data_IF_317182748325
#
_entry.id   IF_317182748325
#
_cell.length_a   1.000
_cell.length_b   1.000
_cell.length_c   1.000
_cell.angle_alpha   90.00
_cell.angle_beta   90.00
_cell.angle_gamma   90.00
#
_symmetry.space_group_name_H-M   'P 1'
#
loop_
_entity.id
_entity.type
_entity.pdbx_description
1 polymer ?
#
# COMPACT_ATOMS: atom_id res chain seq x y z
N UNK A 1 -29.43 -34.04 66.26
CA UNK A 1 -29.46 -34.02 67.42
C UNK A 1 -30.35 -33.24 68.47
N UNK A 2 -30.52 -33.16 69.86
CA UNK A 2 -31.79 -32.32 70.11
C UNK A 2 -30.83 -30.79 70.41
N UNK A 3 -31.40 -30.00 70.36
CA UNK A 3 -31.17 -28.59 70.08
C UNK A 3 -30.75 -28.16 71.59
N UNK A 4 -30.79 -28.86 72.63
CA UNK A 4 -30.12 -28.97 74.11
C UNK A 4 -28.53 -29.83 73.90
N UNK A 5 -28.52 -30.82 73.37
CA UNK A 5 -27.16 -30.97 73.35
C UNK A 5 -26.68 -30.18 72.41
N UNK A 6 -26.96 -30.00 71.20
CA UNK A 6 -26.02 -28.99 69.92
C UNK A 6 -25.56 -27.51 70.86
N UNK A 7 -26.13 -27.22 72.00
CA UNK A 7 -25.77 -25.73 72.42
C UNK A 7 -24.64 -26.77 74.05
N UNK A 8 -24.71 -27.66 74.11
CA UNK A 8 -23.92 -27.98 75.38
C UNK A 8 -22.66 -28.48 74.52
N UNK A 9 -22.78 -29.11 72.96
CA UNK A 9 -21.51 -29.35 72.20
C UNK A 9 -20.68 -27.98 71.58
N UNK A 10 -21.31 -27.21 71.52
CA UNK A 10 -20.85 -25.81 70.75
C UNK A 10 -20.24 -25.32 72.35
N UNK A 11 -20.77 -25.10 73.61
CA UNK A 11 -20.46 -24.63 74.53
C UNK A 11 -18.55 -25.34 75.15
N UNK A 12 -18.78 -26.15 74.74
CA UNK A 12 -17.94 -27.37 74.93
C UNK A 12 -16.54 -27.04 73.74
N UNK A 13 -16.96 -27.07 72.45
CA UNK A 13 -15.92 -26.33 71.43
C UNK A 13 -15.61 -25.39 71.65
N UNK A 14 -16.42 -23.88 72.33
CA UNK A 14 -16.25 -22.99 72.11
C UNK A 14 -15.13 -22.71 73.66
N UNK A 15 -15.15 -23.56 74.52
CA UNK A 15 -14.35 -23.10 75.32
C UNK A 15 -13.15 -23.92 75.19
N UNK A 16 -13.31 -24.89 74.00
CA UNK A 16 -11.28 -26.00 73.48
C UNK A 16 -11.03 -24.45 73.14
N UNK A 17 -11.69 -23.62 72.15
CA UNK A 17 -10.60 -22.93 71.05
C UNK A 17 -10.39 -21.69 71.94
N UNK A 18 -10.58 -21.51 73.36
CA UNK A 18 -9.87 -20.39 74.17
C UNK A 18 -8.11 -20.44 74.37
N UNK A 19 -7.65 -21.21 74.27
CA UNK A 19 -6.26 -21.59 74.47
C UNK A 19 -5.92 -23.05 74.47
N UNK A 20 -4.60 -23.33 74.13
CA UNK A 20 -4.21 -24.76 74.66
C UNK A 20 -4.14 -24.93 76.09
N UNK A 21 -4.89 -26.60 76.30
CA UNK A 21 -4.89 -27.25 77.64
C UNK A 21 -3.05 -26.93 78.33
N UNK A 22 -3.30 -25.93 79.61
CA UNK A 22 -1.95 -25.80 79.76
C UNK A 22 -1.53 -26.81 81.36
N UNK A 23 -2.63 -27.24 82.01
CA UNK A 23 -2.40 -27.39 83.15
C UNK A 23 -2.77 -29.02 83.26
N UNK A 24 -2.94 -29.43 84.94
CA UNK A 24 -3.53 -31.16 85.05
C UNK A 24 -4.91 -30.19 85.11
N UNK A 25 -5.12 -29.82 85.75
CA UNK A 25 -6.51 -28.93 86.50
C UNK A 25 -7.73 -28.78 85.17
N UNK A 26 -6.83 -27.95 84.34
CA UNK A 26 -7.67 -27.47 83.25
C UNK A 26 -8.03 -29.09 82.41
N UNK A 27 -7.12 -29.83 82.47
CA UNK A 27 -7.28 -31.35 81.58
C UNK A 27 -8.47 -31.40 82.60
N UNK A 28 -8.25 -31.67 82.99
CA UNK A 28 -9.55 -32.30 84.14
C UNK A 28 -10.74 -32.03 84.30
N UNK A 29 -11.03 -30.46 84.27
CA UNK A 29 -12.21 -29.68 84.10
C UNK A 29 -12.99 -30.25 82.76
N UNK A 30 -12.01 -30.80 81.19
CA UNK A 30 -12.51 -31.06 80.25
C UNK A 30 -12.42 -32.52 80.20
N UNK A 31 -12.32 -33.12 81.12
CA UNK A 31 -12.54 -34.46 80.89
C UNK A 31 -13.85 -34.47 81.62
N UNK A 32 -14.08 -34.23 82.90
CA UNK A 32 -15.64 -33.69 83.42
C UNK A 32 -16.65 -32.92 82.36
N UNK A 33 -16.36 -32.16 81.57
CA UNK A 33 -16.93 -31.85 80.71
C UNK A 33 -17.12 -32.69 79.53
N UNK A 34 -16.20 -33.34 78.96
CA UNK A 34 -16.75 -34.28 78.07
C UNK A 34 -17.43 -35.66 78.24
N UNK A 35 -17.52 -35.78 79.87
CA UNK A 35 -18.07 -36.72 79.96
C UNK A 35 -19.91 -36.17 79.96
N UNK A 36 -20.14 -35.00 80.57
CA UNK A 36 -20.95 -34.58 80.72
C UNK A 36 -21.97 -34.74 79.16
N UNK A 37 -20.97 -33.99 78.22
CA UNK A 37 -21.85 -33.70 77.02
C UNK A 37 -22.36 -35.14 76.37
N UNK A 38 -21.52 -36.62 76.69
CA UNK A 38 -21.56 -37.53 76.75
C UNK A 38 -22.97 -38.47 76.99
N UNK A 39 -23.70 -37.82 78.11
CA UNK A 39 -24.00 -38.80 79.36
C UNK A 39 -25.25 -39.18 79.15
N UNK A 40 -26.29 -38.65 78.11
CA UNK A 40 -27.50 -38.65 78.00
C UNK A 40 -27.50 -39.34 76.66
N UNK A 41 -26.79 -38.91 75.58
CA UNK A 41 -26.80 -39.44 74.10
C UNK A 41 -25.44 -39.43 73.32
N UNK A 42 -24.82 -40.50 73.04
CA UNK A 42 -23.62 -40.70 72.47
C UNK A 42 -23.70 -40.21 71.19
N UNK A 43 -24.22 -39.86 70.26
CA UNK A 43 -24.24 -39.63 69.08
C UNK A 43 -24.80 -37.89 68.65
N UNK A 44 -23.64 -37.77 68.09
CA UNK A 44 -23.79 -36.12 67.30
C UNK A 44 -24.26 -36.04 66.10
N UNK A 45 -24.63 -35.07 65.67
CA UNK A 45 -24.98 -35.02 63.58
C UNK A 45 -23.39 -34.39 63.29
N UNK A 46 -23.93 -35.07 62.12
CA UNK A 46 -21.95 -34.11 61.05
C UNK A 46 -22.89 -32.85 60.64
N UNK A 47 -23.78 -32.66 60.43
CA UNK A 47 -24.56 -31.86 60.01
C UNK A 47 -24.64 -30.60 61.09
N UNK A 48 -25.02 -30.90 62.45
CA UNK A 48 -24.34 -30.11 63.50
C UNK A 48 -23.86 -29.84 63.97
N UNK A 49 -22.65 -30.60 63.74
CA UNK A 49 -21.47 -30.13 63.94
C UNK A 49 -20.59 -29.01 62.91
N UNK A 50 -20.98 -29.04 61.89
CA UNK A 50 -20.58 -28.39 60.47
C UNK A 50 -21.23 -26.72 61.13
N UNK A 51 -22.65 -27.04 61.45
CA UNK A 51 -23.34 -25.45 61.87
C UNK A 51 -22.83 -24.86 63.49
N UNK A 52 -21.81 -25.39 64.30
CA UNK A 52 -21.03 -25.32 65.39
C UNK A 52 -19.51 -24.67 64.58
N UNK A 53 -19.08 -25.40 64.16
CA UNK A 53 -17.33 -25.37 64.04
C UNK A 53 -17.88 -23.92 62.55
N UNK A 54 -18.48 -24.04 61.71
CA UNK A 54 -18.28 -23.31 60.81
C UNK A 54 -18.03 -21.62 60.93
N UNK A 55 -18.34 -21.22 61.99
CA UNK A 55 -18.66 -19.81 62.30
C UNK A 55 -16.99 -19.79 62.69
N UNK A 56 -16.35 -20.94 63.43
CA UNK A 56 -14.91 -20.46 64.08
C UNK A 56 -13.87 -20.86 62.32
N UNK A 57 -14.21 -21.35 61.75
CA UNK A 57 -13.76 -21.33 60.06
C UNK A 57 -13.48 -20.35 59.41
N UNK A 58 -14.65 -19.58 59.31
CA UNK A 58 -14.89 -18.62 58.62
C UNK A 58 -14.64 -16.78 59.10
N UNK A 59 -14.25 -16.81 60.33
CA UNK A 59 -13.71 -15.67 61.33
C UNK A 59 -12.14 -15.53 61.15
N UNK A 60 -11.58 -14.97 60.40
CA UNK A 60 -10.32 -14.53 60.11
C UNK A 60 -9.90 -14.51 61.65
N UNK A 61 -9.84 -13.93 62.44
CA UNK A 61 -9.60 -13.92 63.78
C UNK A 61 -9.00 -15.06 64.86
N UNK A 62 -10.49 -16.10 64.30
CA UNK A 62 -10.11 -17.15 65.28
C UNK A 62 -9.79 -18.37 64.35
N UNK A 63 -9.35 -18.27 63.29
CA UNK A 63 -8.87 -19.43 62.42
C UNK A 63 -7.71 -20.15 63.07
N UNK A 64 -6.84 -19.81 64.38
CA UNK A 64 -5.99 -20.81 65.06
C UNK A 64 -7.08 -21.66 65.89
N UNK A 65 -8.22 -20.80 65.89
CA UNK A 65 -9.06 -22.18 67.34
C UNK A 65 -9.18 -23.22 67.15
N UNK A 66 -9.22 -23.54 66.06
CA UNK A 66 -9.89 -25.11 65.26
C UNK A 66 -8.51 -26.15 65.68
N UNK A 67 -6.97 -25.75 65.31
CA UNK A 67 -6.49 -26.16 65.34
C UNK A 67 -5.82 -26.47 67.07
N UNK A 68 -6.10 -25.24 67.60
CA UNK A 68 -6.42 -25.64 69.34
C UNK A 68 -7.40 -26.47 69.18
N UNK A 69 -8.64 -26.65 69.23
CA UNK A 69 -9.98 -27.74 69.69
C UNK A 69 -9.06 -29.16 69.14
N UNK A 70 -8.44 -29.37 68.31
CA UNK A 70 -7.99 -30.27 67.80
C UNK A 70 -6.99 -30.98 68.60
N UNK A 71 -5.82 -30.05 68.74
CA UNK A 71 -4.71 -30.28 69.99
C UNK A 71 -5.41 -30.77 71.26
N UNK A 72 -6.45 -29.57 71.55
CA UNK A 72 -7.36 -30.17 73.05
C UNK A 72 -7.68 -31.13 73.17
N UNK A 73 -8.64 -31.37 72.33
CA UNK A 73 -9.17 -32.65 71.92
C UNK A 73 -8.61 -34.53 71.65
N UNK A 74 -7.34 -34.26 71.08
CA UNK A 74 -6.00 -35.41 71.26
C UNK A 74 -5.70 -35.38 72.74
N UNK A 75 -5.23 -34.52 73.40
CA UNK A 75 -4.47 -34.56 74.89
C UNK A 75 -5.83 -34.89 75.78
N UNK A 76 -7.28 -35.00 75.63
CA UNK A 76 -8.47 -35.33 76.10
C UNK A 76 -8.33 -36.91 75.49
N UNK A 77 -8.63 -37.29 74.53
CA UNK A 77 -8.52 -38.64 74.30
C UNK A 77 -7.42 -39.31 74.43
N UNK A 78 -5.96 -38.74 74.60
CA UNK A 78 -4.97 -39.93 75.08
C UNK A 78 -5.27 -40.21 76.28
N UNK A 79 -5.63 -38.90 77.34
CA UNK A 79 -6.19 -39.63 78.79
C UNK A 79 -7.27 -40.08 79.04
N UNK A 80 -8.02 -40.01 78.44
CA UNK A 80 -9.38 -40.94 77.93
C UNK A 80 -9.48 -42.41 77.50
N UNK A 81 -8.51 -42.78 76.87
CA UNK A 81 -8.02 -43.78 76.24
C UNK A 81 -7.23 -44.80 77.21
N UNK A 82 -6.94 -44.62 78.59
CA UNK A 82 -6.66 -45.06 79.56
C UNK A 82 -7.63 -45.50 80.68
N UNK A 83 -8.68 -44.48 80.93
CA UNK A 83 -9.48 -44.25 81.96
C UNK A 83 -10.98 -44.89 81.68
N UNK A 84 -11.38 -44.60 80.15
CA UNK A 84 -12.70 -44.59 79.40
C UNK A 84 -12.57 -44.71 78.29
N UNK A 85 -12.38 -46.14 77.58
CA UNK A 85 -12.02 -46.29 76.39
C UNK A 85 -13.43 -45.88 75.52
N UNK A 86 -14.92 -45.79 75.86
CA UNK A 86 -16.00 -45.67 75.16
C UNK A 86 -16.32 -44.06 74.98
N UNK A 87 -15.72 -43.44 76.36
CA UNK A 87 -15.91 -42.05 76.01
C UNK A 87 -14.66 -41.51 75.27
N UNK A 88 -13.38 -42.24 74.83
CA UNK A 88 -12.31 -41.72 74.20
C UNK A 88 -12.56 -42.04 72.50
N UNK A 89 -13.66 -42.90 72.19
CA UNK A 89 -14.15 -43.37 70.83
C UNK A 89 -14.74 -42.32 70.72
N UNK A 90 -15.87 -41.63 71.75
CA UNK A 90 -17.10 -40.59 71.11
C UNK A 90 -16.30 -39.40 70.62
N UNK A 91 -15.25 -39.11 71.78
CA UNK A 91 -14.58 -37.73 71.20
C UNK A 91 -13.70 -38.38 70.28
N UNK A 92 -13.11 -39.20 70.11
CA UNK A 92 -12.52 -39.12 68.44
C UNK A 92 -13.40 -38.87 67.54
N UNK A 93 -14.58 -38.82 67.38
CA UNK A 93 -15.36 -38.89 65.99
C UNK A 93 -15.76 -37.77 66.21
N UNK A 94 -15.86 -36.96 67.14
CA UNK A 94 -16.01 -35.45 67.11
C UNK A 94 -14.49 -34.96 66.60
N UNK A 95 -13.66 -35.07 67.48
CA UNK A 95 -12.39 -34.80 66.35
C UNK A 95 -12.44 -35.02 65.12
N UNK A 96 -12.78 -36.38 64.91
CA UNK A 96 -12.43 -36.35 62.86
C UNK A 96 -13.88 -35.46 62.57
N UNK A 97 -14.63 -35.16 62.80
CA UNK A 97 -15.89 -34.39 61.97
C UNK A 97 -15.51 -32.87 62.14
N UNK A 98 -14.63 -32.48 63.05
CA UNK A 98 -13.98 -30.85 63.16
C UNK A 98 -13.14 -30.86 62.11
N UNK A 99 -11.91 -32.06 62.09
CA UNK A 99 -11.30 -32.16 61.27
C UNK A 99 -11.31 -32.35 59.69
N UNK A 100 -12.51 -32.81 59.48
CA UNK A 100 -13.30 -33.41 58.06
C UNK A 100 -13.76 -31.69 57.60
N UNK A 101 -14.54 -30.86 58.42
CA UNK A 101 -14.77 -29.62 57.99
C UNK A 101 -13.88 -28.65 57.97
N UNK A 102 -12.84 -28.96 58.89
CA UNK A 102 -11.40 -28.08 58.67
C UNK A 102 -10.92 -28.57 57.19
N UNK A 103 -10.64 -29.31 56.51
CA UNK A 103 -9.95 -29.73 55.38
C UNK A 103 -11.17 -29.22 54.29
N UNK A 104 -12.46 -29.40 54.67
CA UNK A 104 -12.96 -29.05 53.70
C UNK A 104 -13.44 -27.43 53.28
N UNK A 105 -13.50 -27.04 54.62
CA UNK A 105 -13.18 -25.22 54.50
C UNK A 105 -11.63 -24.58 53.91
N UNK A 106 -10.57 -25.18 54.22
CA UNK A 106 -9.24 -25.43 53.41
C UNK A 106 -9.70 -25.25 51.88
N UNK A 107 -9.93 -26.52 50.89
CA UNK A 107 -10.12 -26.64 49.79
C UNK A 107 -11.46 -25.28 49.44
N UNK A 108 -12.53 -25.02 49.96
CA UNK A 108 -13.16 -24.41 49.99
C UNK A 108 -12.55 -22.62 49.53
N UNK A 109 -11.97 -22.15 50.17
CA UNK A 109 -11.02 -21.00 50.56
C UNK A 109 -9.84 -21.10 49.61
N UNK A 110 -9.35 -22.04 49.26
CA UNK A 110 -8.04 -21.92 47.90
C UNK A 110 -8.91 -21.89 46.94
N UNK A 111 -10.69 -22.80 46.20
CA UNK A 111 -10.81 -22.61 45.22
C UNK A 111 -11.75 -21.00 44.92
N UNK A 112 -11.73 -20.16 46.25
CA UNK A 112 -12.31 -18.98 45.96
C UNK A 112 -11.12 -17.90 45.69
N UNK A 113 -10.12 -18.21 46.08
CA UNK A 113 -8.70 -17.37 45.49
C UNK A 113 -8.55 -17.29 44.47
N UNK A 114 -8.30 -19.03 44.30
CA UNK A 114 -7.83 -19.31 42.12
C UNK A 114 -9.17 -18.41 41.73
N UNK A 115 -10.57 -18.75 42.06
CA UNK A 115 -10.92 -17.90 41.10
C UNK A 115 -10.83 -16.33 41.01
N UNK A 116 -10.50 -15.88 42.24
CA UNK A 116 -10.37 -14.33 41.90
C UNK A 116 -9.31 -13.57 41.54
N UNK A 117 -8.19 -14.90 41.45
CA UNK A 117 -6.48 -14.78 40.90
C UNK A 117 -7.48 -14.76 39.37
N UNK A 118 -7.69 -15.84 38.57
CA UNK A 118 -8.26 -16.16 37.45
C UNK A 118 -9.68 -14.65 37.10
N UNK A 119 -10.55 -14.60 37.67
CA UNK A 119 -11.01 -13.06 37.24
C UNK A 119 -9.78 -11.37 36.92
N UNK A 120 -8.73 -11.50 38.31
CA UNK A 120 -8.02 -11.02 37.56
C UNK A 120 -7.26 -10.52 36.56
N UNK A 121 -6.49 -11.89 36.00
CA UNK A 121 -5.92 -12.55 35.06
C UNK A 121 -6.80 -12.06 34.02
N UNK A 122 -7.80 -12.27 33.95
CA UNK A 122 -9.12 -12.30 32.65
C UNK A 122 -9.35 -10.71 32.41
N UNK A 123 -9.62 -10.00 33.48
CA UNK A 123 -9.88 -8.40 33.12
C UNK A 123 -8.60 -8.01 32.70
N UNK A 124 -6.99 -8.49 32.93
CA UNK A 124 -6.13 -7.56 32.72
C UNK A 124 -5.67 -7.79 31.19
N UNK A 125 -6.60 -9.19 30.97
CA UNK A 125 -6.31 -9.34 29.37
C UNK A 125 -7.50 -8.85 28.83
N UNK A 126 -8.68 -8.38 29.11
CA UNK A 126 -9.72 -7.81 28.75
C UNK A 126 -8.84 -6.43 28.60
N UNK A 127 -8.36 -5.50 29.41
CA UNK A 127 -7.71 -4.31 29.53
C UNK A 127 -6.62 -4.11 28.44
N UNK A 128 -5.81 -5.20 27.92
CA UNK A 128 -5.14 -5.44 26.97
C UNK A 128 -5.84 -5.56 25.75
N UNK A 129 -6.45 -6.15 25.30
CA UNK A 129 -7.79 -6.12 24.12
C UNK A 129 -8.49 -5.13 24.06
N UNK A 130 -9.29 -4.30 25.00
CA UNK A 130 -9.99 -3.14 24.34
C UNK A 130 -8.55 -1.89 24.32
N UNK A 131 -7.27 -2.03 24.78
CA UNK A 131 -6.36 -1.01 24.02
C UNK A 131 -6.26 -0.96 22.87
N UNK A 132 -5.77 -2.31 22.59
CA UNK A 132 -6.06 -3.08 21.05
C UNK A 132 -7.04 -2.89 20.41
N UNK A 133 -7.92 -2.53 20.89
CA UNK A 133 -9.34 -2.42 19.60
C UNK A 133 -9.50 -0.63 19.83
N UNK A 134 -9.33 -0.07 20.40
CA UNK A 134 -8.87 1.57 20.32
C UNK A 134 -7.67 1.55 19.23
N UNK A 135 -6.42 0.92 19.17
CA UNK A 135 -5.61 1.27 18.25
C UNK A 135 -6.01 0.79 16.96
N UNK A 136 -6.55 -0.05 16.84
CA UNK A 136 -7.17 -0.71 15.51
C UNK A 136 -8.18 0.16 14.75
N UNK A 137 -9.21 0.85 15.99
CA UNK A 137 -10.42 2.36 15.58
C UNK A 137 -9.22 3.29 15.10
N UNK A 138 -8.48 4.12 15.19
CA UNK A 138 -7.20 5.02 15.14
C UNK A 138 -6.73 4.47 13.58
N UNK A 139 -6.40 3.56 13.20
CA UNK A 139 -6.16 3.21 12.37
C UNK A 139 -7.23 2.92 11.24
N UNK A 140 -8.24 2.33 11.11
CA UNK A 140 -9.44 2.34 10.70
C UNK A 140 -9.63 3.68 9.98
N UNK A 141 -10.01 4.64 11.01
CA UNK A 141 -9.73 6.33 10.77
C UNK A 141 -9.01 6.90 9.59
N UNK A 142 -7.57 6.43 10.18
CA UNK A 142 -6.68 6.98 9.16
C UNK A 142 -6.65 6.36 7.49
N UNK A 143 -7.39 5.06 7.61
CA UNK A 143 -7.73 4.27 6.28
C UNK A 143 -8.30 5.09 5.34
N UNK A 144 -9.22 5.69 6.15
CA UNK A 144 -10.40 6.20 5.22
C UNK A 144 -9.86 7.32 4.89
N UNK A 145 -9.82 8.31 5.82
CA UNK A 145 -8.54 9.30 5.44
C UNK A 145 -8.05 9.38 4.12
N UNK A 146 -6.94 8.34 4.40
CA UNK A 146 -6.10 8.16 3.18
C UNK A 146 -7.03 7.79 2.21
N UNK A 147 -8.15 6.73 2.41
CA UNK A 147 -8.80 6.79 0.81
C UNK A 147 -9.65 7.70 0.21
N UNK A 148 -9.86 8.76 0.92
CA UNK A 148 -10.24 10.20 0.23
C UNK A 148 -9.15 11.22 -0.34
N UNK A 149 -7.71 10.88 0.23
CA UNK A 149 -6.62 11.34 -0.45
C UNK A 149 -6.65 10.47 -1.83
N UNK A 150 -6.49 9.52 -1.97
CA UNK A 150 -6.17 8.63 -3.31
C UNK A 150 -7.63 9.01 -4.53
N UNK A 151 -8.50 9.06 -3.95
CA UNK A 151 -9.78 9.45 -5.13
C UNK A 151 -9.73 10.76 -5.30
N UNK A 152 -9.24 11.63 -4.83
CA UNK A 152 -8.68 13.23 -4.94
C UNK A 152 -7.88 13.26 -5.85
N UNK A 153 -6.67 12.65 -5.49
CA UNK A 153 -6.03 12.38 -6.61
C UNK A 153 -5.93 11.72 -7.53
N UNK A 154 -7.02 10.68 -7.51
CA UNK A 154 -7.67 10.32 -8.78
C UNK A 154 -8.06 10.72 -9.96
N UNK A 155 -8.70 11.90 -8.88
CA UNK A 155 -9.63 12.81 -9.53
C UNK A 155 -8.76 14.08 -10.64
N UNK A 156 -7.77 14.30 -9.41
CA UNK A 156 -6.69 15.50 -10.13
C UNK A 156 -6.38 14.97 -11.37
N UNK A 157 -5.68 13.92 -11.43
CA UNK A 157 -4.77 13.29 -12.18
C UNK A 157 -5.80 12.83 -14.12
N UNK A 158 -6.91 12.22 -13.40
CA UNK A 158 -7.96 12.02 -14.21
C UNK A 158 -7.92 13.89 -15.17
N UNK A 159 -8.52 14.38 -14.79
CA UNK A 159 -8.62 16.15 -15.43
C UNK A 159 -7.42 16.70 -15.94
N UNK A 160 -6.22 16.63 -15.11
CA UNK A 160 -5.12 16.47 -15.91
C UNK A 160 -4.70 16.17 -17.18
N UNK A 161 -4.91 14.37 -17.77
CA UNK A 161 -5.20 13.79 -18.37
C UNK A 161 -5.68 14.22 -19.76
N UNK A 162 -6.82 14.45 -19.21
CA UNK A 162 -8.19 14.85 -20.31
C UNK A 162 -7.37 16.39 -20.82
N UNK A 163 -7.18 17.40 -19.83
CA UNK A 163 -6.08 18.94 -20.44
C UNK A 163 -5.21 18.51 -21.27
N UNK A 164 -4.31 17.46 -20.93
CA UNK A 164 -3.58 17.13 -21.74
C UNK A 164 -3.19 16.81 -22.91
N UNK A 165 -4.46 16.02 -23.02
CA UNK A 165 -4.48 14.90 -24.03
C UNK A 165 -5.64 16.00 -25.42
N UNK A 166 -6.67 17.06 -24.74
CA UNK A 166 -6.81 17.89 -25.44
C UNK A 166 -6.26 19.07 -25.87
N UNK A 167 -5.00 19.56 -25.63
CA UNK A 167 -3.79 20.29 -25.76
C UNK A 167 -2.80 19.42 -26.72
N UNK A 168 -2.94 18.48 -26.82
CA UNK A 168 -1.67 17.43 -27.68
C UNK A 168 -2.72 17.31 -29.03
N UNK A 169 -3.92 17.16 -28.78
CA UNK A 169 -4.40 16.78 -29.96
C UNK A 169 -4.42 18.14 -31.00
N UNK A 170 -4.88 19.33 -29.95
CA UNK A 170 -4.84 20.81 -30.74
C UNK A 170 -3.44 21.06 -31.46
N UNK A 171 -2.60 20.91 -30.81
CA UNK A 171 -1.32 21.01 -31.31
C UNK A 171 -0.62 20.03 -32.17
N UNK A 172 -0.99 18.61 -32.58
CA UNK A 172 -0.74 17.38 -33.43
C UNK A 172 -1.89 18.69 -34.73
N UNK A 173 -3.40 18.73 -34.50
CA UNK A 173 -3.88 19.21 -35.72
C UNK A 173 -3.12 20.45 -36.11
N UNK A 174 -2.65 21.43 -35.45
CA UNK A 174 -2.03 22.61 -35.68
C UNK A 174 -0.95 22.30 -36.66
N UNK A 175 0.57 21.44 -36.54
CA UNK A 175 1.24 20.99 -36.83
C UNK A 175 0.99 20.63 -37.99
N UNK A 176 0.00 19.34 -38.03
CA UNK A 176 -0.46 18.78 -39.38
C UNK A 176 -0.96 19.93 -40.05
N UNK A 177 -1.55 20.98 -40.06
CA UNK A 177 -2.33 21.96 -41.00
C UNK A 177 -1.15 22.65 -41.73
N UNK A 178 0.17 23.26 -40.78
CA UNK A 178 0.97 23.76 -41.20
C UNK A 178 1.92 23.10 -42.09
N UNK A 179 2.10 21.72 -41.44
CA UNK A 179 2.69 21.11 -42.70
C UNK A 179 2.08 20.59 -43.55
N UNK A 180 1.01 20.60 -43.94
CA UNK A 180 0.02 20.66 -45.00
C UNK A 180 0.18 21.47 -45.71
N UNK A 181 0.39 22.92 -45.38
CA UNK A 181 0.82 24.38 -46.25
C UNK A 181 2.20 24.38 -46.94
N UNK A 182 3.20 23.71 -45.84
CA UNK A 182 4.25 23.58 -46.37
C UNK A 182 4.12 23.03 -47.30
N UNK A 183 4.02 21.69 -47.32
CA UNK A 183 3.97 20.46 -48.34
C UNK A 183 3.12 21.11 -49.58
N UNK A 184 2.20 21.86 -49.70
CA UNK A 184 1.33 22.14 -50.95
C UNK A 184 2.30 23.71 -51.24
N UNK A 185 2.71 24.49 -50.66
CA UNK A 185 3.70 25.04 -51.17
C UNK A 185 5.42 24.51 -51.81
N UNK A 186 5.66 23.65 -51.91
CA UNK A 186 6.41 23.00 -52.19
C UNK A 186 6.15 21.95 -53.05
N UNK A 187 5.36 21.45 -53.41
CA UNK A 187 4.33 21.00 -54.65
C UNK A 187 4.12 21.70 -55.27
N UNK A 188 3.19 22.99 -55.58
CA UNK A 188 3.50 23.77 -56.40
C UNK A 188 4.56 24.39 -56.90
N UNK A 189 5.69 24.84 -55.98
CA UNK A 189 7.48 25.56 -56.72
C UNK A 189 7.66 24.63 -57.28
N UNK A 190 7.93 23.32 -57.11
CA UNK A 190 8.55 21.99 -57.60
C UNK A 190 7.53 21.72 -58.53
N UNK A 191 6.49 21.55 -58.74
CA UNK A 191 5.53 21.47 -60.62
C UNK A 191 6.27 22.42 -61.37
N UNK A 192 5.93 23.84 -60.77
CA UNK A 192 6.20 24.86 -61.76
C UNK A 192 8.20 24.87 -62.07
N UNK A 193 9.10 24.32 -61.47
CA UNK A 193 10.36 24.22 -62.14
C UNK A 193 10.60 23.22 -63.11
N UNK A 194 9.87 22.11 -62.74
CA UNK A 194 9.19 20.78 -63.48
C UNK A 194 8.84 21.01 -65.02
N UNK A 195 8.25 22.20 -65.24
CA UNK A 195 7.08 22.30 -66.20
C UNK A 195 7.93 23.23 -67.43
N UNK A 196 8.64 24.35 -66.29
CA UNK A 196 9.25 24.84 -67.43
C UNK A 196 10.85 24.15 -67.93
N UNK A 197 11.10 23.27 -67.26
CA UNK A 197 11.88 22.50 -67.57
C UNK A 197 12.03 21.89 -68.45
N UNK A 198 10.81 21.36 -68.69
CA UNK A 198 10.10 20.41 -69.43
C UNK A 198 10.26 21.37 -70.95
N UNK A 199 9.68 22.69 -70.55
CA UNK A 199 9.05 23.64 -71.84
C UNK A 199 10.69 23.73 -72.38
N UNK A 200 11.80 24.38 -71.67
CA UNK A 200 13.35 24.21 -72.55
C UNK A 200 13.89 23.08 -72.86
N UNK A 201 13.75 21.97 -72.46
CA UNK A 201 14.45 20.79 -72.95
C UNK A 201 13.15 20.19 -74.41
N UNK A 202 12.11 20.36 -74.66
CA UNK A 202 11.15 20.82 -75.85
C UNK A 202 11.56 21.32 -76.97
N UNK A 203 11.39 22.85 -76.27
CA UNK A 203 12.19 23.68 -77.85
C UNK A 203 13.95 23.20 -78.04
N UNK A 204 14.98 22.76 -76.99
CA UNK A 204 15.66 22.66 -77.57
C UNK A 204 15.79 21.80 -78.08
N UNK A 205 15.01 20.83 -78.29
CA UNK A 205 15.17 19.43 -79.33
C UNK A 205 14.36 19.57 -80.15
N UNK A 206 13.72 20.31 -80.64
CA UNK A 206 13.04 20.67 -81.71
C UNK A 206 14.24 21.75 -82.43
N UNK A 207 14.93 22.93 -81.74
CA UNK A 207 15.60 23.28 -82.24
C UNK A 207 17.19 22.69 -83.03
N UNK A 208 17.41 21.29 -82.72
CA UNK A 208 18.42 20.82 -83.04
C UNK A 208 17.92 19.83 -83.91
N UNK A 209 16.52 19.46 -83.75
CA UNK A 209 15.78 19.07 -84.85
C UNK A 209 16.24 19.46 -85.91
N UNK A 210 15.23 20.36 -86.06
CA UNK A 210 15.62 21.60 -86.90
C UNK A 210 16.65 22.13 -87.79
N UNK A 211 17.72 22.14 -86.98
CA UNK A 211 19.09 22.64 -87.72
C UNK A 211 19.72 21.49 -88.00
N UNK A 212 19.50 20.15 -87.56
CA UNK A 212 19.88 18.87 -88.43
C UNK A 212 19.48 18.77 -89.92
N UNK A 213 17.78 19.35 -89.90
CA UNK A 213 17.24 19.06 -91.04
C UNK A 213 17.72 20.49 -92.24
N UNK A 214 18.03 21.63 -91.96
CA UNK A 214 18.78 22.34 -92.21
C UNK A 214 20.20 22.33 -92.59
N UNK A 215 21.05 21.54 -91.96
CA UNK A 215 22.37 21.03 -92.43
C UNK A 215 22.55 19.85 -92.99
N UNK A 216 21.51 19.06 -93.03
CA UNK A 216 20.93 17.68 -93.86
C UNK A 216 20.39 18.00 -95.28
N UNK A 217 20.06 19.14 -96.09
CA UNK A 217 19.37 19.61 -97.19
C UNK A 217 20.62 20.64 -97.74
N UNK A 218 21.85 20.94 -97.25
CA UNK A 218 23.05 21.49 -97.27
C UNK A 218 24.18 20.71 -98.37
N UNK A 219 23.75 19.61 -98.83
CA UNK A 219 24.89 18.78 -99.29
C UNK A 219 26.45 19.28 -100.42
N UNK A 220 25.63 20.60 -101.07
CA UNK A 220 26.68 20.42 -102.19
C UNK A 220 26.97 22.26 -101.90
N UNK A 221 27.50 22.61 -100.53
CA UNK A 221 27.62 23.99 -100.45
C UNK A 221 29.08 24.44 -99.68
N UNK A 222 29.33 25.42 -100.14
CA UNK A 222 30.09 25.97 -99.41
C UNK A 222 30.45 26.04 -97.81
N UNK A 223 31.74 26.19 -97.83
CA UNK A 223 32.49 25.75 -96.01
C UNK A 223 31.69 26.99 -95.60
N UNK A 224 31.90 28.31 -96.27
CA UNK A 224 31.15 29.68 -95.34
C UNK A 224 30.46 29.84 -95.64
N UNK A 225 29.39 29.19 -96.46
CA UNK A 225 27.93 29.20 -95.78
C UNK A 225 27.02 28.48 -95.19
N UNK A 226 27.43 27.20 -94.99
CA UNK A 226 27.74 26.58 -93.65
C UNK A 226 27.99 27.00 -92.49
N UNK A 227 28.99 27.76 -92.48
CA UNK A 227 29.44 28.38 -91.28
C UNK A 227 28.45 29.54 -91.33
N UNK A 228 27.68 30.33 -91.90
CA UNK A 228 27.49 31.57 -91.63
C UNK A 228 26.12 31.12 -91.11
N UNK A 229 24.91 30.03 -91.57
CA UNK A 229 23.92 29.29 -91.11
C UNK A 229 24.09 29.09 -89.94
N UNK A 230 25.11 28.04 -89.38
CA UNK A 230 25.41 27.81 -88.22
C UNK A 230 25.60 28.92 -86.90
N UNK A 231 26.63 30.24 -87.73
CA UNK A 231 26.55 31.60 -86.44
C UNK A 231 25.31 32.25 -86.31
N UNK A 232 24.46 32.07 -87.82
CA UNK A 232 23.50 33.03 -87.74
C UNK A 232 22.62 32.42 -86.39
N UNK A 233 22.47 30.94 -86.74
CA UNK A 233 21.30 30.21 -85.60
C UNK A 233 21.95 29.74 -84.09
N UNK A 234 23.37 29.25 -84.26
CA UNK A 234 23.59 29.92 -83.13
C UNK A 234 23.36 30.95 -82.41
N UNK A 235 23.60 32.49 -82.54
CA UNK A 235 23.44 33.41 -81.77
C UNK A 235 21.90 33.55 -81.67
N UNK A 236 20.57 33.25 -82.20
CA UNK A 236 19.19 33.21 -81.76
C UNK A 236 18.95 32.62 -80.84
N UNK A 237 19.59 30.96 -80.80
CA UNK A 237 19.41 30.37 -79.83
C UNK A 237 20.08 30.72 -78.39
N UNK A 238 21.67 30.79 -78.64
CA UNK A 238 22.17 30.97 -77.31
C UNK A 238 21.28 32.05 -76.60
N UNK A 239 21.13 33.39 -77.53
CA UNK A 239 19.97 34.01 -76.48
C UNK A 239 18.66 33.66 -76.42
N UNK A 240 17.76 32.77 -77.18
CA UNK A 240 16.83 32.47 -76.75
C UNK A 240 16.81 31.64 -75.64
N UNK A 241 17.81 30.46 -75.00
CA UNK A 241 18.29 30.07 -74.26
C UNK A 241 18.79 30.90 -72.83
N UNK A 242 19.55 31.63 -72.98
CA UNK A 242 19.73 32.80 -71.96
C UNK A 242 18.61 33.33 -71.11
N UNK A 243 17.73 33.66 -72.23
CA UNK A 243 16.01 34.07 -72.16
C UNK A 243 15.42 33.74 -70.83
N UNK A 244 15.29 31.92 -71.61
CA UNK A 244 14.59 30.93 -70.83
C UNK A 244 15.44 31.07 -69.31
N UNK A 245 16.58 30.78 -69.13
CA UNK A 245 17.92 30.45 -68.29
C UNK A 245 17.34 31.73 -67.11
N UNK A 246 17.34 32.65 -67.33
CA UNK A 246 17.04 33.88 -67.11
C UNK A 246 15.51 34.02 -66.16
N UNK A 247 15.11 33.74 -66.92
CA UNK A 247 13.26 33.59 -66.84
C UNK A 247 12.96 32.83 -65.40
N UNK A 248 13.66 31.57 -65.23
CA UNK A 248 13.73 30.67 -64.30
C UNK A 248 14.53 30.99 -63.21
N UNK A 249 15.66 31.55 -63.23
CA UNK A 249 16.30 32.32 -61.63
C UNK A 249 14.95 33.68 -61.27
N UNK A 250 14.57 34.55 -62.37
CA UNK A 250 14.13 35.02 -61.76
C UNK A 250 12.32 34.59 -60.80
N UNK A 251 11.89 33.74 -61.84
CA UNK A 251 10.67 33.04 -61.02
C UNK A 251 11.33 32.14 -59.81
N UNK A 252 12.64 32.03 -59.35
CA UNK A 252 12.72 31.54 -58.54
C UNK A 252 12.93 31.88 -56.91
N UNK A 253 12.72 32.92 -56.91
CA UNK A 253 12.61 33.79 -55.62
C UNK A 253 13.80 34.27 -55.04
N UNK A 254 15.00 33.95 -56.33
CA UNK A 254 16.58 33.67 -55.54
C UNK A 254 17.19 35.16 -55.98
N UNK A 255 17.02 36.38 -55.28
CA UNK A 255 17.93 37.34 -55.54
C UNK A 255 19.07 37.06 -55.38
N UNK A 256 19.75 37.03 -56.51
CA UNK A 256 21.23 36.98 -56.67
C UNK A 256 21.58 37.69 -58.18
N UNK A 257 22.75 38.62 -57.89
CA UNK A 257 23.14 39.89 -58.96
C UNK A 257 24.20 38.94 -59.67
N UNK A 258 23.55 38.99 -61.10
CA UNK A 258 24.11 39.54 -61.81
C UNK A 258 25.21 39.71 -62.53
N UNK A 259 26.07 38.54 -62.46
CA UNK A 259 27.69 38.57 -63.33
C UNK A 259 27.10 37.52 -64.18
N UNK A 260 26.32 37.18 -64.70
CA UNK A 260 25.63 36.44 -65.80
C UNK A 260 25.69 37.00 -67.35
N UNK A 261 25.76 38.59 -67.11
CA UNK A 261 25.48 39.24 -68.12
C UNK A 261 27.00 39.83 -68.60
N UNK A 262 27.93 39.64 -68.14
CA UNK A 262 29.30 40.10 -68.92
C UNK A 262 29.34 38.88 -69.51
N UNK A 263 29.54 37.81 -69.49
CA UNK A 263 29.69 36.57 -69.52
C UNK A 263 28.76 36.62 -71.28
N UNK A 264 27.59 36.33 -71.63
CA UNK A 264 26.73 36.83 -72.51
C UNK A 264 27.47 37.47 -73.31
N UNK A 265 27.30 38.67 -72.40
CA UNK A 265 27.95 39.62 -73.84
C UNK A 265 29.07 39.75 -74.87
N UNK A 266 30.38 38.54 -73.98
CA UNK A 266 31.30 38.04 -74.21
C UNK A 266 31.38 36.94 -75.27
N UNK A 267 30.32 36.36 -75.15
CA UNK A 267 29.72 35.06 -75.96
C UNK A 267 29.37 35.21 -77.39
N UNK A 268 28.08 36.38 -76.83
CA UNK A 268 27.80 37.29 -78.42
C UNK A 268 28.36 38.00 -79.25
N UNK A 269 29.47 39.19 -78.34
CA UNK A 269 31.07 39.20 -79.48
C UNK A 269 31.35 38.28 -80.47
N UNK A 270 32.04 37.12 -79.75
CA UNK A 270 32.36 36.24 -80.14
C UNK A 270 31.80 35.59 -81.35
N UNK A 271 30.65 35.10 -81.38
CA UNK A 271 29.56 34.72 -82.24
C UNK A 271 29.34 36.26 -83.09
N UNK A 272 29.37 37.20 -83.21
CA UNK A 272 29.15 38.20 -84.15
C UNK A 272 30.46 38.16 -85.27
N UNK A 273 31.56 37.83 -84.33
CA UNK A 273 33.02 37.96 -84.86
C UNK A 273 33.23 36.83 -86.20
N UNK A 274 32.63 35.67 -85.36
CA UNK A 274 32.49 34.63 -86.40
C UNK A 274 31.45 34.94 -87.43
N UNK A 275 30.50 35.29 -87.40
CA UNK A 275 29.21 35.80 -88.41
C UNK A 275 29.92 36.86 -89.46
N UNK A 276 30.25 37.61 -89.04
CA UNK A 276 31.11 38.81 -89.94
C UNK A 276 32.36 38.43 -90.44
N UNK A 277 32.85 37.37 -90.10
CA UNK A 277 34.34 36.56 -90.77
C UNK A 277 33.93 35.66 -91.92
N UNK A 278 32.30 35.00 -91.29
CA UNK A 278 32.05 34.23 -92.59
C UNK A 278 31.26 34.67 -93.58
N UNK A 279 30.81 36.24 -93.24
CA UNK A 279 29.89 37.16 -94.22
C UNK A 279 30.83 37.44 -95.00
N UNK A 280 32.04 37.68 -94.93
CA UNK A 280 33.37 38.41 -95.64
C UNK A 280 33.86 37.76 -96.37
N UNK A 281 34.23 35.99 -96.34
CA UNK A 281 34.01 35.30 -97.05
C UNK A 281 32.81 34.44 -97.97
N UNK A 282 31.90 35.00 -98.31
CA UNK A 282 30.67 34.77 -99.15
C UNK A 282 30.42 36.21 -99.98
N UNK A 283 30.92 37.17 -99.88
CA UNK A 283 31.30 38.65 -100.36
C UNK A 283 32.33 38.08 -101.22
#
# INVERSE_FOLDING_TARGET
MTAGKKEQIGAFIEKLSHGLISDEYELKAFLKETAAVYQNDPRHSYADIFDIVFPLFNDPDRKGDVDVIISNLDMIIDKLSVSDQILAGKTEILRDHINLELRRYTAYSQLTLMNDTGDFLFKGKLDEIESRVRKFDEISDYSEEFQIKIDNASAELQKRIDDVSAEQKKRSDAASAELKKRIDKISSSSLTTLSIFAGIVIAFTGAVSFESDILGNLKDTDLSTIGFSISLTGLVFFNALVLLLHFIAVSSDTEKKTHAWSFVIGVNALLIAVFCSSVISVI
#
